data_IF_330941818769
#
_entry.id   IF_330941818769
#
_cell.length_a   1.000
_cell.length_b   1.000
_cell.length_c   1.000
_cell.angle_alpha   90.00
_cell.angle_beta   90.00
_cell.angle_gamma   90.00
#
_symmetry.space_group_name_H-M   'P 1'
#
loop_
_entity.id
_entity.type
_entity.pdbx_description
1 polymer ?
#
# COMPACT_ATOMS: atom_id res chain seq x y z
N UNK A 1 -31.03 20.42 0.34
CA UNK A 1 -29.71 20.67 -0.83
C UNK A 1 -28.91 19.75 -0.91
N UNK A 2 -28.52 19.21 -2.34
CA UNK A 2 -27.03 19.01 -2.32
C UNK A 2 -25.68 19.58 -1.91
N UNK A 3 -25.17 19.26 -1.32
CA UNK A 3 -23.63 19.65 -0.78
C UNK A 3 -22.97 19.71 -2.18
N UNK A 4 -22.47 21.43 -1.95
CA UNK A 4 -21.86 21.97 -3.16
C UNK A 4 -20.64 20.87 -3.53
N UNK A 5 -19.92 21.14 -5.06
CA UNK A 5 -19.23 20.33 -5.68
C UNK A 5 -17.93 20.88 -5.74
N UNK A 6 -17.37 21.59 -4.28
CA UNK A 6 -16.48 22.29 -4.08
C UNK A 6 -14.79 21.08 -4.64
N UNK A 7 -14.00 21.49 -5.19
CA UNK A 7 -12.61 20.34 -5.19
C UNK A 7 -12.31 19.84 -3.94
N UNK A 8 -12.27 20.67 -3.37
CA UNK A 8 -11.70 20.31 -1.91
C UNK A 8 -12.73 19.90 -0.60
N UNK A 9 -14.28 19.84 -0.69
CA UNK A 9 -14.95 19.56 -0.18
C UNK A 9 -14.67 17.80 0.65
N UNK A 10 -15.03 17.71 1.93
CA UNK A 10 -14.45 16.60 2.40
C UNK A 10 -13.36 15.97 2.39
N UNK A 11 -11.78 17.10 2.56
CA UNK A 11 -10.49 17.08 2.38
C UNK A 11 -10.04 17.22 3.25
N UNK A 12 -10.82 17.61 4.83
CA UNK A 12 -9.82 17.99 5.59
C UNK A 12 -8.93 16.87 6.53
N UNK A 13 -9.38 15.89 6.41
CA UNK A 13 -8.50 14.74 7.51
C UNK A 13 -7.22 14.34 6.31
N UNK A 14 -7.81 13.79 4.82
CA UNK A 14 -7.59 13.68 3.64
C UNK A 14 -5.89 14.20 3.36
N UNK A 15 -6.13 15.45 3.71
CA UNK A 15 -5.64 16.63 3.10
C UNK A 15 -4.59 17.01 4.47
N UNK A 16 -4.93 16.97 5.80
CA UNK A 16 -4.21 17.36 6.48
C UNK A 16 -3.11 16.55 6.51
N UNK A 17 -2.05 17.33 7.35
CA UNK A 17 -0.74 16.86 8.06
C UNK A 17 -0.84 16.07 8.87
N UNK A 18 -0.40 14.66 9.16
CA UNK A 18 -0.18 13.88 10.36
C UNK A 18 0.59 15.01 11.30
N UNK A 19 0.35 14.52 12.81
CA UNK A 19 1.14 14.88 13.71
C UNK A 19 2.33 14.63 13.78
N UNK A 20 3.48 15.33 14.17
CA UNK A 20 5.37 15.68 14.29
C UNK A 20 5.34 15.77 12.61
N UNK A 21 4.54 15.83 11.86
CA UNK A 21 4.59 16.04 10.38
C UNK A 21 4.43 17.69 9.37
N UNK A 22 4.55 18.34 10.71
CA UNK A 22 4.01 19.76 10.04
C UNK A 22 5.22 20.59 10.19
N UNK A 23 4.93 21.66 9.21
CA UNK A 23 6.35 22.34 9.12
C UNK A 23 7.02 22.17 7.89
N UNK A 24 8.80 22.58 7.61
CA UNK A 24 9.04 21.97 6.39
C UNK A 24 9.27 20.76 5.76
N UNK A 25 9.14 20.74 4.43
CA UNK A 25 9.22 19.22 4.10
C UNK A 25 10.52 19.14 3.66
N UNK A 26 11.07 17.93 4.17
CA UNK A 26 12.39 17.66 3.42
C UNK A 26 12.77 17.50 2.35
N UNK A 27 13.78 17.90 1.93
CA UNK A 27 14.53 17.98 0.86
C UNK A 27 14.48 17.12 -0.07
N UNK A 28 14.67 15.95 0.52
CA UNK A 28 14.66 14.54 -0.26
C UNK A 28 13.43 14.27 -1.12
N UNK A 29 12.41 14.62 -1.16
CA UNK A 29 11.30 14.98 -1.35
C UNK A 29 11.07 15.48 -2.87
N UNK A 30 12.04 16.76 -2.71
CA UNK A 30 12.34 17.62 -3.94
C UNK A 30 13.34 16.93 -4.94
N UNK A 31 14.80 16.09 -4.56
CA UNK A 31 15.39 15.64 -4.78
C UNK A 31 15.64 13.98 -5.32
N UNK A 32 14.04 13.73 -5.21
CA UNK A 32 14.02 12.59 -5.49
C UNK A 32 13.69 12.24 -7.18
N UNK A 33 14.35 11.11 -7.73
CA UNK A 33 14.40 11.11 -9.58
C UNK A 33 13.35 10.28 -9.46
N UNK A 34 12.59 10.47 -10.50
CA UNK A 34 11.49 9.15 -11.34
C UNK A 34 11.73 9.64 -12.61
N UNK A 35 11.82 8.26 -12.66
CA UNK A 35 11.89 7.89 -14.25
C UNK A 35 10.76 7.25 -15.16
N UNK A 36 10.67 7.31 -16.74
CA UNK A 36 9.02 6.86 -17.42
C UNK A 36 9.04 5.48 -16.71
N UNK A 37 8.12 4.96 -16.54
CA UNK A 37 7.62 3.84 -16.36
C UNK A 37 7.37 3.41 -14.78
N UNK A 38 7.87 4.13 -14.08
CA UNK A 38 7.86 3.96 -12.32
C UNK A 38 6.37 3.55 -12.09
N UNK A 39 6.38 3.03 -10.67
CA UNK A 39 4.99 3.32 -9.97
C UNK A 39 5.52 3.86 -8.63
N UNK A 40 4.30 4.67 -8.77
CA UNK A 40 4.23 5.83 -8.09
C UNK A 40 2.69 6.29 -7.18
N UNK A 41 3.11 6.34 -6.01
CA UNK A 41 1.34 7.09 -5.39
C UNK A 41 1.63 8.21 -4.96
N UNK A 42 0.67 8.41 -5.56
CA UNK A 42 0.13 9.86 -5.42
C UNK A 42 -0.80 10.33 -4.10
N UNK A 43 0.21 11.37 -3.24
CA UNK A 43 -0.03 11.48 -1.87
C UNK A 43 0.30 12.89 -1.63
N UNK A 44 -0.79 13.69 -1.38
CA UNK A 44 -1.07 15.23 -1.47
C UNK A 44 -0.30 15.43 -0.21
N UNK A 45 0.46 16.62 0.05
CA UNK A 45 1.03 16.66 1.39
C UNK A 45 0.39 18.62 1.19
N UNK A 46 -0.51 18.89 2.35
CA UNK A 46 -0.81 20.01 2.40
C UNK A 46 -0.69 21.40 2.64
N UNK A 47 1.03 21.12 2.69
CA UNK A 47 2.01 22.52 2.72
C UNK A 47 2.22 23.35 1.52
N UNK A 48 2.23 22.43 0.76
CA UNK A 48 2.14 22.79 -0.92
C UNK A 48 0.89 22.83 -1.49
N UNK A 49 0.16 23.76 -1.96
CA UNK A 49 -0.87 24.72 -2.53
C UNK A 49 -0.83 23.95 -3.99
N UNK A 50 0.33 24.36 -5.31
CA UNK A 50 0.48 23.82 -6.16
C UNK A 50 0.45 23.49 -6.42
N UNK A 51 -0.11 22.65 -7.84
CA UNK A 51 0.32 21.25 -8.80
C UNK A 51 -0.46 19.91 -7.45
N UNK A 52 -1.94 20.74 -6.57
CA UNK A 52 -2.37 19.62 -5.61
C UNK A 52 -3.43 18.82 -7.13
N UNK A 53 -3.32 17.37 -7.12
CA UNK A 53 -4.47 16.50 -7.67
C UNK A 53 -6.02 17.10 -7.27
N UNK A 54 -6.72 16.54 -7.50
CA UNK A 54 -8.03 16.40 -7.25
C UNK A 54 -8.30 15.68 -6.21
N UNK A 55 -8.86 15.41 -4.88
CA UNK A 55 -9.16 14.83 -4.07
C UNK A 55 -9.20 12.81 -4.36
N UNK A 56 -9.76 13.16 -5.46
CA UNK A 56 -10.23 11.37 -6.22
C UNK A 56 -8.74 10.33 -6.22
N UNK A 57 -7.83 11.20 -6.68
CA UNK A 57 -6.58 10.28 -6.98
C UNK A 57 -5.84 10.75 -5.79
N UNK A 58 -5.69 10.97 -4.21
CA UNK A 58 -5.16 10.79 -3.28
C UNK A 58 -5.10 9.58 -3.03
N UNK A 59 -3.83 8.56 -2.24
CA UNK A 59 -3.78 7.38 -2.31
C UNK A 59 -4.15 6.66 -2.93
N UNK A 60 -4.06 7.05 -4.23
CA UNK A 60 -3.88 5.89 -6.03
C UNK A 60 -2.40 5.70 -6.65
N UNK A 61 -1.73 4.63 -6.99
CA UNK A 61 -0.48 4.37 -7.36
C UNK A 61 -0.87 4.46 -8.47
N UNK A 62 0.09 5.07 -9.63
CA UNK A 62 -0.22 5.28 -11.23
C UNK A 62 1.50 5.10 -11.55
N UNK A 63 1.38 4.95 -12.64
CA UNK A 63 2.64 4.94 -13.87
C UNK A 63 3.20 5.87 -14.01
N UNK A 64 4.40 6.29 -14.20
CA UNK A 64 4.83 7.80 -14.72
C UNK A 64 4.62 7.72 -15.93
N UNK A 65 4.21 8.73 -16.94
CA UNK A 65 4.61 8.71 -18.48
C UNK A 65 4.69 9.92 -18.93
N UNK A 66 5.18 11.11 -18.32
CA UNK A 66 6.11 11.62 -18.81
C UNK A 66 6.60 12.66 -17.24
N UNK A 67 7.91 13.36 -17.86
CA UNK A 67 8.43 14.28 -16.61
C UNK A 67 8.59 15.47 -16.62
N UNK A 68 7.86 16.83 -16.36
CA UNK A 68 8.61 17.72 -16.89
C UNK A 68 9.26 18.76 -15.97
N UNK A 69 9.58 19.74 -15.87
CA UNK A 69 10.74 20.48 -15.06
C UNK A 69 10.11 20.40 -13.58
N UNK A 70 9.01 20.55 -12.82
CA UNK A 70 9.11 20.75 -11.88
C UNK A 70 7.59 19.61 -11.52
N UNK A 71 7.14 19.18 -12.39
CA UNK A 71 5.84 17.79 -12.06
C UNK A 71 6.12 16.50 -12.75
N UNK A 72 5.54 15.79 -12.24
CA UNK A 72 5.79 14.37 -12.93
C UNK A 72 3.77 14.00 -13.70
N UNK A 73 4.02 13.43 -14.61
CA UNK A 73 2.28 13.33 -15.18
C UNK A 73 2.32 11.70 -14.70
N UNK A 74 1.58 11.25 -14.03
CA UNK A 74 1.27 10.13 -13.94
C UNK A 74 -0.01 10.02 -14.15
N UNK A 75 -0.20 8.26 -14.60
CA UNK A 75 -1.20 8.29 -15.18
C UNK A 75 -2.29 6.70 -14.45
N UNK A 76 -3.63 6.96 -14.03
CA UNK A 76 -3.56 6.68 -12.67
C UNK A 76 -5.22 6.23 -13.55
N UNK A 77 -5.86 5.09 -13.27
CA UNK A 77 -7.19 4.51 -13.54
C UNK A 77 -8.25 4.89 -12.46
N UNK A 78 -9.23 5.68 -13.41
CA UNK A 78 -10.36 6.16 -12.36
C UNK A 78 -11.74 5.36 -13.06
N UNK A 79 -12.37 5.05 -12.27
CA UNK A 79 -13.91 4.50 -12.46
C UNK A 79 -14.98 5.71 -12.27
N UNK A 80 -15.49 5.92 -13.73
CA UNK A 80 -16.30 6.84 -14.12
C UNK A 80 -17.60 6.32 -14.55
N UNK A 81 -18.98 6.38 -13.74
CA UNK A 81 -19.78 5.10 -13.70
C UNK A 81 -19.61 3.65 -13.93
N UNK A 82 -19.88 3.08 -15.35
CA UNK A 82 -19.71 1.53 -15.31
C UNK A 82 -18.33 1.38 -16.11
N UNK A 83 -17.39 2.55 -15.67
CA UNK A 83 -16.33 2.08 -17.04
C UNK A 83 -14.77 2.48 -15.98
N UNK A 84 -14.00 2.07 -16.44
CA UNK A 84 -12.64 2.26 -15.82
C UNK A 84 -11.89 3.13 -17.12
N UNK A 85 -11.59 4.24 -17.09
CA UNK A 85 -10.57 5.08 -17.99
C UNK A 85 -9.25 5.14 -17.19
N UNK A 86 -8.40 5.00 -18.38
CA UNK A 86 -7.10 5.01 -17.83
C UNK A 86 -7.03 7.18 -18.04
N UNK A 87 -6.54 8.11 -16.83
CA UNK A 87 -6.66 9.22 -16.94
C UNK A 87 -5.34 9.46 -16.64
N UNK A 88 -4.78 10.62 -17.28
CA UNK A 88 -3.30 11.03 -17.28
C UNK A 88 -3.43 12.91 -16.20
N UNK A 89 -2.46 12.82 -15.21
CA UNK A 89 -2.35 13.67 -14.31
C UNK A 89 -1.29 14.52 -14.05
N UNK A 90 -0.86 15.56 -13.80
CA UNK A 90 0.23 16.24 -14.01
C UNK A 90 0.37 16.53 -12.71
N UNK A 91 0.99 16.16 -11.37
CA UNK A 91 1.16 16.32 -9.69
C UNK A 91 2.68 16.66 -9.71
N UNK A 92 2.68 17.76 -8.67
CA UNK A 92 3.74 18.10 -8.78
C UNK A 92 4.62 17.14 -7.75
N UNK A 93 5.77 17.25 -7.55
CA UNK A 93 6.82 16.40 -6.80
C UNK A 93 6.67 15.89 -5.60
N UNK A 94 6.15 17.21 -4.45
CA UNK A 94 5.87 16.96 -3.95
C UNK A 94 5.03 16.48 -3.27
N UNK A 95 4.26 16.22 -4.11
CA UNK A 95 2.43 15.27 -3.70
C UNK A 95 2.87 13.57 -4.27
N UNK A 96 4.21 13.37 -5.06
CA UNK A 96 4.29 11.96 -5.58
C UNK A 96 5.18 11.42 -4.54
N UNK A 97 4.78 9.97 -4.15
CA UNK A 97 6.09 8.84 -3.64
C UNK A 97 6.05 8.00 -4.49
N UNK A 98 7.55 7.53 -4.43
CA UNK A 98 7.84 6.63 -5.08
C UNK A 98 7.34 5.16 -4.39
N UNK A 99 6.32 4.26 -5.19
CA UNK A 99 6.09 2.95 -4.57
C UNK A 99 6.36 2.28 -4.32
N UNK A 100 7.07 0.81 -3.41
CA UNK A 100 7.30 0.21 -2.97
C UNK A 100 6.99 -0.91 -3.79
N UNK A 101 5.53 -1.12 -4.35
CA UNK A 101 4.87 -2.19 -5.24
C UNK A 101 5.70 -3.19 -5.78
N UNK A 102 7.01 -2.33 -6.63
CA UNK A 102 7.49 -3.70 -7.72
C UNK A 102 8.71 -3.68 -6.62
N UNK A 103 9.43 -3.21 -5.67
CA UNK A 103 10.87 -3.83 -5.38
C UNK A 103 10.77 -5.22 -4.82
N UNK A 104 9.66 -5.66 -3.82
CA UNK A 104 9.83 -7.01 -4.01
C UNK A 104 9.73 -7.96 -5.44
N UNK A 105 9.19 -7.74 -6.13
CA UNK A 105 8.57 -8.63 -7.05
C UNK A 105 10.56 -8.12 -8.52
N UNK A 106 10.84 -6.94 -8.18
CA UNK A 106 12.08 -7.31 -8.67
C UNK A 106 13.04 -7.89 -8.26
N UNK A 107 13.21 -7.43 -6.90
CA UNK A 107 14.06 -8.48 -6.07
C UNK A 107 14.07 -10.12 -6.24
N UNK A 108 13.06 -10.12 -6.45
CA UNK A 108 12.64 -11.86 -6.59
C UNK A 108 12.57 -12.54 -8.26
N UNK A 109 12.60 -11.74 -9.24
CA UNK A 109 12.88 -11.85 -10.66
C UNK A 109 14.21 -12.15 -10.42
N UNK A 110 15.07 -11.27 -9.76
CA UNK A 110 16.47 -11.23 -9.91
C UNK A 110 16.78 -12.82 -9.21
N UNK A 111 16.57 -13.02 -8.27
CA UNK A 111 16.44 -13.91 -7.11
C UNK A 111 16.12 -15.70 -7.64
N UNK A 112 14.87 -15.17 -8.76
CA UNK A 112 14.76 -16.83 -9.72
C UNK A 112 15.45 -16.77 -10.90
N UNK A 113 15.87 -15.53 -11.53
CA UNK A 113 16.61 -16.17 -12.81
C UNK A 113 18.46 -16.32 -12.27
N UNK A 114 18.66 -15.95 -11.08
CA UNK A 114 20.12 -17.07 -10.47
C UNK A 114 19.72 -18.16 -10.17
N UNK A 115 19.01 -18.61 -9.31
CA UNK A 115 18.75 -20.29 -9.17
C UNK A 115 18.33 -20.81 -10.82
N UNK A 116 17.72 -20.14 -11.37
CA UNK A 116 17.72 -20.86 -13.25
C UNK A 116 18.55 -21.09 -13.75
N UNK A 117 19.78 -19.93 -13.66
CA UNK A 117 21.17 -20.20 -13.80
C UNK A 117 21.37 -21.47 -13.23
N UNK A 118 21.62 -21.51 -12.03
CA UNK A 118 22.48 -22.42 -11.60
C UNK A 118 22.63 -23.60 -11.36
N UNK A 119 20.24 -23.71 -11.29
CA UNK A 119 20.20 -25.00 -11.97
C UNK A 119 20.67 -25.78 -13.09
N UNK A 120 20.45 -25.10 -14.35
CA UNK A 120 20.54 -24.98 -15.86
C UNK A 120 22.25 -25.44 -15.41
N UNK A 121 23.62 -24.86 -14.79
CA UNK A 121 24.74 -25.55 -15.08
C UNK A 121 24.12 -26.76 -14.43
N UNK A 122 24.23 -27.09 -13.56
CA UNK A 122 24.04 -28.49 -12.83
C UNK A 122 23.08 -29.18 -13.46
N UNK A 123 22.21 -29.36 -14.36
CA UNK A 123 21.38 -29.93 -15.33
C UNK A 123 20.29 -30.05 -14.22
N UNK A 124 19.89 -29.77 -13.27
CA UNK A 124 18.22 -29.66 -12.40
C UNK A 124 17.52 -29.16 -12.74
N UNK A 125 16.15 -29.47 -12.70
CA UNK A 125 14.83 -28.71 -12.85
C UNK A 125 14.59 -28.40 -11.69
N UNK A 126 14.42 -27.00 -11.53
CA UNK A 126 13.81 -26.59 -10.59
C UNK A 126 12.22 -25.75 -10.90
N UNK A 127 11.43 -25.60 -9.18
CA UNK A 127 10.51 -24.81 -9.77
C UNK A 127 10.42 -23.31 -8.79
N UNK A 128 10.66 -21.96 -9.86
CA UNK A 128 10.68 -20.99 -8.80
C UNK A 128 9.05 -20.69 -8.65
N UNK A 129 8.26 -21.32 -8.47
CA UNK A 129 6.71 -21.05 -8.51
C UNK A 129 6.51 -20.68 -6.52
N UNK A 130 5.94 -19.85 -6.27
CA UNK A 130 5.40 -19.61 -4.99
C UNK A 130 4.51 -21.00 -4.37
N UNK A 131 5.01 -21.54 -3.62
CA UNK A 131 3.06 -22.61 -2.79
C UNK A 131 2.90 -22.14 -1.51
N UNK A 132 1.82 -22.30 -1.57
CA UNK A 132 0.50 -21.63 -0.51
C UNK A 132 1.27 -22.61 0.28
N UNK A 133 0.88 -22.11 1.69
CA UNK A 133 1.17 -22.87 3.07
C UNK A 133 0.58 -24.45 2.58
N UNK A 134 1.69 -24.84 2.91
CA UNK A 134 0.71 -26.42 3.28
C UNK A 134 0.66 -26.49 4.66
N UNK A 135 0.18 -28.30 4.78
CA UNK A 135 -0.17 -28.93 5.90
C UNK A 135 1.30 -28.99 6.93
N UNK A 136 0.79 -28.84 8.43
CA UNK A 136 2.04 -28.79 9.29
C UNK A 136 2.51 -30.01 9.15
N UNK A 137 3.85 -30.19 9.33
CA UNK A 137 4.67 -31.71 10.07
C UNK A 137 4.04 -31.90 10.70
N UNK A 138 3.82 -33.02 10.75
CA UNK A 138 4.08 -33.54 12.52
C UNK A 138 5.23 -33.36 13.23
N UNK A 139 4.64 -33.30 14.72
CA UNK A 139 6.07 -32.88 15.27
C UNK A 139 6.15 -34.09 16.57
N UNK A 140 7.18 -34.32 17.44
CA UNK A 140 6.75 -34.68 18.52
C UNK A 140 7.35 -33.63 19.84
N UNK A 141 5.74 -33.74 21.01
CA UNK A 141 5.86 -32.83 22.40
C UNK A 141 6.64 -33.68 23.25
N UNK A 142 7.67 -33.17 23.68
CA UNK A 142 8.39 -33.98 24.70
C UNK A 142 8.11 -32.81 25.90
N UNK A 143 8.58 -33.49 26.85
CA UNK A 143 7.83 -32.87 28.21
C UNK A 143 6.99 -31.86 28.60
N UNK A 144 5.87 -32.00 28.19
CA UNK A 144 4.62 -30.97 28.46
C UNK A 144 3.72 -31.60 29.14
N UNK A 145 4.29 -30.93 30.82
CA UNK A 145 2.65 -31.03 31.30
C UNK A 145 1.63 -30.39 31.39
N UNK A 146 0.96 -31.77 31.21
CA UNK A 146 -0.94 -31.56 30.39
C UNK A 146 -1.48 -30.92 31.50
N UNK A 147 -1.64 -29.69 31.33
CA UNK A 147 -3.19 -28.89 32.32
C UNK A 147 -4.34 -29.69 31.81
N UNK A 148 -5.41 -30.28 32.76
CA UNK A 148 -6.40 -30.69 32.00
C UNK A 148 -7.60 -29.77 32.32
N UNK A 149 -7.75 -28.79 31.01
CA UNK A 149 -9.55 -27.97 31.31
C UNK A 149 -10.21 -28.49 31.41
N UNK A 150 -11.15 -28.88 32.10
CA UNK A 150 -12.58 -29.18 32.38
C UNK A 150 -13.29 -27.55 31.97
N UNK A 151 -14.60 -28.13 31.58
CA UNK A 151 -15.43 -27.09 30.88
C UNK A 151 -16.00 -26.22 32.11
N UNK A 152 -15.79 -25.17 32.46
CA UNK A 152 -16.66 -24.51 33.67
C UNK A 152 -18.27 -24.73 32.86
N UNK A 153 -19.62 -25.02 33.70
CA UNK A 153 -21.19 -24.72 33.49
C UNK A 153 -21.34 -23.64 33.15
N UNK A 154 -22.66 -23.12 32.50
CA UNK A 154 -22.78 -21.82 31.87
C UNK A 154 -23.50 -21.59 32.95
N UNK A 155 -23.07 -20.05 33.89
CA UNK A 155 -24.37 -19.54 34.49
C UNK A 155 -25.11 -18.31 33.97
N UNK A 156 -25.87 -18.06 33.64
CA UNK A 156 -26.49 -17.19 33.02
C UNK A 156 -26.24 -15.94 34.27
N UNK A 157 -26.07 -14.77 33.60
CA UNK A 157 -25.58 -13.91 34.76
C UNK A 157 -26.50 -13.06 34.53
N UNK A 158 -27.19 -12.83 34.98
CA UNK A 158 -28.27 -11.74 34.88
C UNK A 158 -27.78 -10.86 35.35
N UNK A 159 -27.05 -9.79 34.70
CA UNK A 159 -26.52 -8.31 35.40
C UNK A 159 -27.65 -7.16 35.62
N UNK A 160 -29.03 -7.73 35.72
CA UNK A 160 -29.97 -6.20 36.04
C UNK A 160 -30.90 -7.06 36.68
N UNK A 161 -30.71 -8.26 38.03
CA UNK A 161 -31.92 -8.56 38.82
C UNK A 161 -31.54 -9.44 39.97
N UNK A 162 -31.50 -8.95 41.19
CA UNK A 162 -31.37 -9.47 42.44
C UNK A 162 -31.29 -8.15 43.52
N UNK A 163 -32.01 -7.22 44.30
CA UNK A 163 -31.96 -6.15 44.82
C UNK A 163 -31.10 -6.58 45.94
N UNK A 164 -30.48 -5.25 46.60
CA UNK A 164 -30.56 -4.59 46.92
C UNK A 164 -29.78 -3.27 46.85
#
# INVERSE_FOLDING_TARGET
MPAGHGLRSRTRDSFSRAFRKKGVIPLSTYLRIFKVGDYVDVKVNGAVHKGMPHKFYHGRTGRVWNVTKRAVGVEVNKQVRNKVLRKRIHVRIEHVQLSRCTEEVKERIKKNDQLKAEAKARGEVISTKRQPQGPKPGFMVEGATLETVTPIPYDVVNDLKGGY
#
